data_IF_857632834866
#
_entry.id   IF_857632834866
#
_cell.length_a   1.000
_cell.length_b   1.000
_cell.length_c   1.000
_cell.angle_alpha   90.00
_cell.angle_beta   90.00
_cell.angle_gamma   90.00
#
_symmetry.space_group_name_H-M   'P 1'
#
loop_
_entity.id
_entity.type
_entity.pdbx_description
1 polymer ?
#
# COMPACT_ATOMS: atom_id res chain seq x y z
N UNK A 1 -10.84 -19.16 -15.63
CA UNK A 1 -10.72 -19.94 -14.44
C UNK A 1 -10.20 -18.83 -13.24
N UNK A 2 -10.54 -19.52 -12.33
CA UNK A 2 -10.39 -18.60 -10.94
C UNK A 2 -9.32 -19.66 -10.24
N UNK A 3 -8.23 -18.25 -9.17
CA UNK A 3 -7.10 -18.84 -8.60
C UNK A 3 -7.88 -19.18 -7.66
N UNK A 4 -7.92 -20.31 -7.34
CA UNK A 4 -7.94 -20.69 -5.29
C UNK A 4 -7.06 -20.65 -4.46
N UNK A 5 -7.18 -19.79 -3.77
CA UNK A 5 -6.22 -19.52 -2.32
C UNK A 5 -6.32 -21.22 -1.46
N UNK A 6 -5.02 -21.97 -2.36
CA UNK A 6 -4.99 -23.22 -1.08
C UNK A 6 -3.47 -23.40 -0.84
N UNK A 7 -2.81 -24.14 -0.40
CA UNK A 7 -1.86 -24.84 -0.17
C UNK A 7 -0.48 -25.15 -1.84
N UNK A 8 -1.54 -25.22 -2.71
CA UNK A 8 -0.55 -25.67 -3.60
C UNK A 8 -0.59 -24.20 -4.46
N UNK A 9 -1.36 -23.29 -4.36
CA UNK A 9 -0.85 -22.28 -5.05
C UNK A 9 0.00 -21.41 -4.30
N UNK A 10 -0.28 -21.26 -2.93
CA UNK A 10 0.76 -20.74 -1.80
C UNK A 10 2.44 -21.35 -2.40
N UNK A 11 2.54 -22.18 -2.57
CA UNK A 11 3.30 -23.06 -2.88
C UNK A 11 4.17 -23.39 -3.96
N UNK A 12 3.27 -22.61 -4.94
CA UNK A 12 3.82 -22.53 -6.55
C UNK A 12 3.60 -20.86 -6.92
N UNK A 13 3.10 -19.74 -6.00
CA UNK A 13 3.41 -18.69 -5.73
C UNK A 13 4.89 -18.25 -5.79
N UNK A 14 4.84 -18.79 -4.22
CA UNK A 14 5.88 -18.61 -3.36
C UNK A 14 7.69 -19.07 -3.89
N UNK A 15 7.55 -19.99 -4.82
CA UNK A 15 8.04 -20.65 -5.99
C UNK A 15 8.62 -19.82 -6.59
N UNK A 16 7.99 -19.54 -7.53
CA UNK A 16 7.51 -18.49 -8.46
C UNK A 16 8.26 -17.08 -8.09
N UNK A 17 8.34 -16.97 -7.27
CA UNK A 17 8.58 -15.49 -6.61
C UNK A 17 10.36 -15.45 -6.36
N UNK A 18 10.48 -16.61 -5.40
CA UNK A 18 12.04 -17.46 -5.13
C UNK A 18 12.93 -17.57 -6.61
N UNK A 19 12.10 -17.89 -7.63
CA UNK A 19 12.24 -18.02 -8.64
C UNK A 19 12.86 -16.81 -9.81
N UNK A 20 11.97 -15.82 -9.43
CA UNK A 20 12.63 -14.80 -9.97
C UNK A 20 13.84 -13.67 -9.79
N UNK A 21 13.84 -14.43 -8.59
CA UNK A 21 15.08 -13.77 -7.36
C UNK A 21 16.56 -14.91 -7.68
N UNK A 22 16.37 -16.17 -8.84
CA UNK A 22 17.89 -16.85 -9.22
C UNK A 22 18.97 -16.32 -9.76
N UNK A 23 19.61 -16.85 -9.61
CA UNK A 23 21.25 -15.84 -10.53
C UNK A 23 21.43 -16.75 -11.42
N UNK A 24 20.23 -17.68 -11.84
CA UNK A 24 20.49 -18.33 -13.07
C UNK A 24 19.51 -17.43 -14.49
N UNK A 25 19.80 -16.91 -15.03
CA UNK A 25 18.66 -16.21 -15.79
C UNK A 25 17.49 -16.83 -16.73
N UNK A 26 17.31 -18.10 -17.13
CA UNK A 26 16.62 -19.19 -17.75
C UNK A 26 15.39 -19.34 -16.50
N UNK A 27 15.80 -19.77 -15.23
CA UNK A 27 14.70 -19.81 -14.10
C UNK A 27 13.79 -18.55 -13.71
N UNK A 28 14.47 -17.57 -13.72
CA UNK A 28 13.91 -16.09 -13.54
C UNK A 28 12.73 -15.80 -14.95
N UNK A 29 13.42 -16.61 -16.31
CA UNK A 29 12.09 -16.10 -17.82
C UNK A 29 11.21 -16.94 -17.18
N UNK A 30 11.78 -18.31 -16.86
CA UNK A 30 10.77 -18.79 -16.62
C UNK A 30 10.07 -18.58 -15.64
N UNK A 31 9.99 -18.33 -14.76
CA UNK A 31 9.44 -17.79 -13.47
C UNK A 31 8.51 -16.58 -13.79
N UNK A 32 8.80 -15.54 -14.37
CA UNK A 32 8.04 -14.77 -15.22
C UNK A 32 7.16 -15.01 -15.63
N UNK A 33 7.79 -15.89 -17.00
CA UNK A 33 6.54 -16.46 -17.75
C UNK A 33 5.17 -17.17 -17.04
N UNK A 34 5.31 -17.87 -16.05
CA UNK A 34 4.57 -18.48 -15.56
C UNK A 34 3.30 -17.75 -14.22
N UNK A 35 4.21 -16.33 -13.96
CA UNK A 35 3.63 -15.68 -12.96
C UNK A 35 2.63 -14.40 -13.81
N UNK A 36 3.14 -14.49 -15.19
CA UNK A 36 2.43 -13.52 -16.59
C UNK A 36 1.08 -14.48 -16.47
N UNK A 37 1.44 -15.75 -16.80
CA UNK A 37 0.21 -16.37 -17.18
C UNK A 37 -0.82 -16.96 -15.74
N UNK A 38 -0.29 -16.66 -14.66
CA UNK A 38 -1.04 -16.37 -13.12
C UNK A 38 -2.17 -15.80 -13.63
N UNK A 39 -1.44 -14.66 -13.66
CA UNK A 39 -1.89 -13.21 -13.86
C UNK A 39 -3.42 -12.98 -14.87
N UNK A 40 -3.52 -13.74 -15.28
CA UNK A 40 -4.65 -13.67 -16.34
C UNK A 40 -5.67 -14.52 -15.57
N UNK A 41 -5.03 -15.12 -14.72
CA UNK A 41 -6.76 -15.67 -13.69
C UNK A 41 -7.07 -15.44 -13.02
N UNK A 42 -8.52 -15.36 -12.71
CA UNK A 42 -8.87 -14.08 -11.81
C UNK A 42 -8.97 -14.20 -10.30
N UNK A 43 -8.39 -13.65 -9.14
CA UNK A 43 -8.90 -13.71 -7.69
C UNK A 43 -6.83 -13.96 -7.55
N UNK A 44 -5.99 -13.66 -8.80
CA UNK A 44 -4.82 -13.53 -8.67
C UNK A 44 -4.34 -12.06 -8.03
N UNK A 45 -5.04 -11.45 -7.93
CA UNK A 45 -4.55 -9.75 -6.98
C UNK A 45 -4.66 -10.00 -5.09
N UNK A 46 -5.52 -11.04 -4.97
CA UNK A 46 -6.20 -11.70 -3.78
C UNK A 46 -5.36 -12.66 -3.03
N UNK A 47 -5.14 -13.77 -4.34
CA UNK A 47 -3.74 -14.48 -3.70
C UNK A 47 -2.53 -13.81 -3.67
N UNK A 48 -2.02 -13.17 -4.20
CA UNK A 48 -1.02 -12.01 -3.79
C UNK A 48 -0.43 -11.79 -2.20
N UNK A 49 -2.23 -10.76 -2.51
CA UNK A 49 -2.45 -9.93 -1.06
C UNK A 49 -2.54 -11.04 0.20
N UNK A 50 -2.85 -12.28 0.63
CA UNK A 50 -2.67 -13.42 0.95
C UNK A 50 -1.42 -13.43 1.38
N UNK A 51 -0.37 -14.10 0.18
CA UNK A 51 1.05 -14.32 -0.17
C UNK A 51 1.48 -13.37 0.91
N UNK A 52 1.76 -12.36 0.61
CA UNK A 52 2.32 -11.15 1.56
C UNK A 52 1.59 -10.96 2.89
N UNK A 53 0.59 -11.16 3.46
CA UNK A 53 -0.02 -11.38 4.95
C UNK A 53 0.72 -12.27 5.73
N UNK A 54 0.92 -13.55 4.49
CA UNK A 54 1.57 -14.55 5.09
C UNK A 54 2.76 -15.08 5.94
N UNK A 55 3.07 -15.08 7.22
CA UNK A 55 4.22 -14.47 7.86
C UNK A 55 4.97 -16.18 7.81
N UNK A 56 4.50 -17.27 7.39
CA UNK A 56 5.57 -18.36 7.51
C UNK A 56 6.31 -17.78 5.66
N UNK A 57 6.32 -17.14 5.05
CA UNK A 57 7.24 -17.25 3.63
C UNK A 57 7.82 -16.38 4.10
N UNK A 58 9.33 -15.92 3.37
CA UNK A 58 10.52 -14.93 3.84
C UNK A 58 9.85 -13.47 3.52
N UNK A 59 10.83 -12.29 3.80
CA UNK A 59 10.09 -11.67 3.67
C UNK A 59 11.16 -10.70 2.26
N UNK A 60 11.99 -11.34 1.55
CA UNK A 60 12.33 -11.37 0.33
C UNK A 60 11.53 -11.42 -1.06
N UNK A 61 10.76 -12.45 -0.68
CA UNK A 61 9.04 -13.14 -1.14
C UNK A 61 8.00 -12.45 -1.32
N UNK A 62 8.00 -12.25 0.28
CA UNK A 62 6.58 -11.40 0.21
C UNK A 62 6.86 -9.80 -0.26
N UNK A 63 8.16 -9.35 -0.41
CA UNK A 63 8.50 -7.94 -1.23
C UNK A 63 8.08 -8.21 -2.62
N UNK A 64 8.75 -9.19 -3.32
CA UNK A 64 8.54 -9.90 -4.90
C UNK A 64 7.32 -9.40 -5.07
N UNK A 65 6.58 -10.33 -4.23
CA UNK A 65 4.58 -10.52 -4.65
C UNK A 65 3.86 -8.83 -4.07
N UNK A 66 4.42 -8.15 -3.71
CA UNK A 66 4.32 -6.60 -3.29
C UNK A 66 4.39 -5.84 -4.37
N UNK A 67 6.07 -5.90 -5.00
CA UNK A 67 6.18 -5.68 -6.13
C UNK A 67 5.24 -6.05 -7.80
N UNK A 68 4.98 -6.98 -7.88
CA UNK A 68 4.24 -7.76 -8.90
C UNK A 68 3.11 -7.03 -8.47
N UNK A 69 2.23 -7.57 -7.43
CA UNK A 69 1.06 -7.25 -7.33
C UNK A 69 0.64 -5.59 -7.81
N UNK A 70 1.64 -4.45 -7.33
CA UNK A 70 1.42 -3.19 -7.83
C UNK A 70 1.23 -2.84 -9.22
N UNK A 71 2.03 -3.82 -10.00
CA UNK A 71 1.65 -4.04 -11.78
C UNK A 71 1.33 -4.59 -12.39
N UNK A 72 0.31 -5.43 -11.66
CA UNK A 72 -0.80 -6.49 -11.78
C UNK A 72 -1.68 -5.78 -11.61
N UNK A 73 -2.22 -4.41 -10.40
CA UNK A 73 -3.29 -3.70 -10.70
C UNK A 73 -2.91 -2.33 -11.39
N UNK A 74 -1.80 -1.73 -11.68
CA UNK A 74 -1.50 -0.92 -13.38
C UNK A 74 -2.08 -1.23 -14.19
N UNK A 75 -2.09 -2.61 -14.60
CA UNK A 75 -2.09 -2.91 -15.93
C UNK A 75 -3.62 -3.60 -15.97
N UNK A 76 -4.35 -3.88 -15.06
CA UNK A 76 -5.49 -4.72 -15.16
C UNK A 76 -6.66 -3.99 -14.18
N UNK A 77 -6.59 -3.16 -13.40
CA UNK A 77 -7.77 -2.21 -12.68
C UNK A 77 -8.43 -1.51 -13.62
N UNK A 78 -7.94 -1.26 -14.63
CA UNK A 78 -9.05 -0.60 -15.73
C UNK A 78 -9.85 -1.53 -16.52
N UNK A 79 -11.08 -1.68 -17.26
CA UNK A 79 -11.65 -2.44 -17.83
C UNK A 79 -11.67 -2.14 -19.23
N UNK A 80 -10.01 -1.25 -19.64
CA UNK A 80 -9.41 -1.81 -21.10
C UNK A 80 -8.60 -2.61 -21.31
N UNK A 81 -7.69 -2.73 -19.59
CA UNK A 81 -7.04 -4.44 -19.29
C UNK A 81 -7.58 -5.05 -20.39
N UNK A 82 -6.60 -6.36 -20.63
CA UNK A 82 -6.38 -7.48 -21.57
C UNK A 82 -7.35 -8.63 -20.85
N UNK A 83 -7.53 -8.26 -19.07
CA UNK A 83 -8.02 -9.46 -18.03
C UNK A 83 -8.33 -8.24 -17.33
N UNK A 84 -9.53 -7.79 -17.40
CA UNK A 84 -9.31 -6.31 -15.86
C UNK A 84 -10.10 -7.51 -14.85
N UNK A 85 -9.95 -7.13 -13.85
CA UNK A 85 -10.20 -7.44 -12.38
C UNK A 85 -11.41 -7.17 -12.02
N UNK A 86 -12.53 -7.88 -11.53
CA UNK A 86 -13.38 -8.37 -11.74
C UNK A 86 -14.28 -6.95 -10.55
N UNK A 87 -15.34 -6.87 -10.30
CA UNK A 87 -15.99 -5.33 -9.49
C UNK A 87 -15.94 -6.40 -8.00
N UNK A 88 -16.04 -7.47 -8.12
CA UNK A 88 -15.73 -8.31 -6.50
C UNK A 88 -14.56 -8.81 -5.80
N UNK A 89 -13.75 -8.65 -6.56
CA UNK A 89 -12.46 -8.82 -6.35
C UNK A 89 -11.82 -7.53 -5.48
N UNK A 90 -11.70 -6.31 -6.68
CA UNK A 90 -11.74 -4.48 -6.14
C UNK A 90 -12.33 -4.66 -5.03
N UNK A 91 -13.35 -5.10 -4.77
CA UNK A 91 -14.03 -5.14 -3.51
C UNK A 91 -13.32 -5.15 -2.01
N UNK A 92 -12.71 -6.78 -2.15
CA UNK A 92 -12.14 -7.40 -1.68
C UNK A 92 -10.71 -6.62 -1.52
N UNK A 93 -10.03 -6.77 -2.70
CA UNK A 93 -8.75 -5.70 -2.32
C UNK A 93 -9.08 -4.50 -1.69
N UNK A 94 -9.45 -3.52 -1.86
CA UNK A 94 -9.95 -2.77 -0.88
C UNK A 94 -9.93 -2.68 0.20
N UNK A 95 -10.67 -3.81 0.99
CA UNK A 95 -10.31 -4.00 2.18
C UNK A 95 -9.50 -4.17 2.96
N UNK A 96 -8.40 -5.46 2.11
CA UNK A 96 -7.24 -5.65 2.66
C UNK A 96 -6.29 -4.96 2.55
N UNK A 97 -6.30 -4.29 1.85
CA UNK A 97 -4.73 -3.59 1.38
C UNK A 97 -4.53 -2.52 2.20
N UNK A 98 -5.32 -1.73 2.39
CA UNK A 98 -4.76 -0.93 4.05
C UNK A 98 -4.26 -1.48 5.20
N UNK A 99 -5.23 -2.38 5.94
CA UNK A 99 -4.52 -3.04 6.80
C UNK A 99 -3.42 -3.69 6.99
N UNK A 100 -2.71 -4.19 5.81
CA UNK A 100 -1.84 -5.17 5.30
C UNK A 100 -0.81 -3.99 5.18
N UNK A 101 -1.14 -3.18 4.51
CA UNK A 101 0.06 -1.97 4.49
C UNK A 101 0.36 -1.60 5.80
N UNK A 102 -0.60 -1.45 6.46
CA UNK A 102 -0.03 -0.27 7.68
C UNK A 102 0.80 -1.84 8.72
N UNK A 103 0.22 -3.08 8.62
CA UNK A 103 0.94 -4.20 9.43
C UNK A 103 2.38 -4.42 8.79
N UNK A 104 2.46 -4.41 7.62
CA UNK A 104 3.96 -4.46 6.72
C UNK A 104 5.01 -4.28 7.52
N UNK A 105 6.05 -4.37 6.80
CA UNK A 105 8.08 -3.59 6.53
C UNK A 105 7.64 -2.49 5.43
N UNK A 106 8.89 -1.34 5.91
CA UNK A 106 8.37 -0.26 5.01
C UNK A 106 8.87 -0.74 3.54
N UNK A 107 9.52 -1.58 3.22
CA UNK A 107 9.69 -2.08 1.89
C UNK A 107 8.12 -2.33 0.99
N UNK A 108 7.69 -3.40 1.93
CA UNK A 108 6.34 -3.67 1.18
C UNK A 108 5.61 -2.68 1.31
N UNK A 109 5.42 -1.54 2.65
CA UNK A 109 4.38 -0.55 2.58
C UNK A 109 4.91 -0.05 1.69
N UNK A 110 5.61 1.11 1.21
CA UNK A 110 6.11 1.75 -0.63
C UNK A 110 5.61 0.82 -1.57
N UNK A 111 5.34 -0.01 -1.75
CA UNK A 111 4.93 -1.13 -2.76
C UNK A 111 3.54 -0.76 -2.51
N UNK A 112 2.78 -1.18 -1.40
CA UNK A 112 1.16 -1.24 -1.43
C UNK A 112 0.61 0.45 -1.42
N UNK A 113 1.48 1.33 -1.16
CA UNK A 113 1.40 2.42 -0.88
C UNK A 113 0.98 2.93 -2.68
N UNK A 114 1.89 2.38 -3.32
CA UNK A 114 1.90 3.21 -5.03
C UNK A 114 0.72 2.05 -5.68
N UNK A 115 0.39 0.87 -5.19
CA UNK A 115 -0.67 -0.02 -5.56
C UNK A 115 -2.19 0.87 -5.00
N UNK A 116 -2.26 1.15 -3.53
CA UNK A 116 -3.16 1.91 -3.48
C UNK A 116 -3.10 3.18 -4.12
N UNK A 117 -2.53 4.24 -4.83
CA UNK A 117 -2.27 4.80 -5.36
C UNK A 117 -2.96 4.75 -7.05
N UNK A 118 -2.69 3.61 -7.40
CA UNK A 118 -3.47 3.26 -8.41
C UNK A 118 -4.96 3.41 -8.28
N UNK A 119 -5.57 2.33 -7.46
CA UNK A 119 -6.92 1.93 -6.76
C UNK A 119 -7.43 3.50 -6.70
N UNK A 120 -6.67 4.36 -6.04
CA UNK A 120 -7.12 5.77 -5.94
C UNK A 120 -7.43 6.72 -7.37
N UNK A 121 -6.45 7.14 -7.95
CA UNK A 121 -6.53 7.81 -9.02
C UNK A 121 -7.69 6.98 -10.03
N UNK A 122 -8.19 5.42 -10.15
CA UNK A 122 -9.16 5.30 -11.15
C UNK A 122 -10.66 5.22 -10.41
N UNK A 123 -11.19 4.93 -9.09
CA UNK A 123 -11.97 4.93 -8.83
C UNK A 123 -12.53 6.08 -7.38
N UNK A 124 -11.50 6.94 -7.29
CA UNK A 124 -11.79 8.43 -6.96
C UNK A 124 -12.80 9.20 -7.96
N UNK A 125 -14.00 10.06 -6.72
CA UNK A 125 -14.32 9.87 -6.15
C UNK A 125 -15.39 8.70 -5.79
N UNK A 126 -15.76 8.33 -6.56
CA UNK A 126 -17.06 7.34 -6.48
C UNK A 126 -16.42 5.91 -6.23
N UNK A 127 -16.03 5.27 -6.02
CA UNK A 127 -15.75 3.71 -5.86
C UNK A 127 -14.63 3.90 -5.14
N UNK A 128 -13.75 5.01 -4.27
CA UNK A 128 -12.70 5.18 -3.22
C UNK A 128 -13.01 5.39 -2.32
N UNK A 129 -14.30 4.91 -1.71
CA UNK A 129 -15.43 5.41 -0.47
C UNK A 129 -14.90 4.64 0.67
N UNK A 130 -13.99 3.53 0.18
CA UNK A 130 -13.85 2.15 1.38
C UNK A 130 -12.27 2.66 2.28
N UNK A 131 -11.82 2.75 1.23
CA UNK A 131 -9.89 3.38 1.63
C UNK A 131 -9.77 4.13 2.29
N UNK A 132 -10.59 5.57 2.13
CA UNK A 132 -10.12 6.55 2.87
C UNK A 132 -10.89 6.82 3.50
N UNK A 133 -11.70 6.55 4.19
CA UNK A 133 -12.20 6.29 5.54
C UNK A 133 -11.53 5.32 6.66
N UNK A 134 -10.98 4.60 5.88
CA UNK A 134 -10.12 3.36 6.71
C UNK A 134 -8.46 4.14 6.86
N UNK A 135 -8.32 4.89 6.18
CA UNK A 135 -6.89 5.38 6.04
C UNK A 135 -7.25 6.77 7.61
N UNK A 136 -8.25 7.45 7.42
CA UNK A 136 -8.45 8.41 8.36
C UNK A 136 -8.54 7.95 9.77
N UNK A 137 -9.26 6.68 9.67
CA UNK A 137 -9.67 6.19 11.19
C UNK A 137 -8.81 5.70 11.58
N UNK A 138 -7.95 4.74 11.16
CA UNK A 138 -6.57 4.58 11.75
C UNK A 138 -5.34 5.35 11.73
N UNK A 139 -5.42 6.48 11.31
CA UNK A 139 -4.76 7.81 11.65
C UNK A 139 -5.21 8.40 13.16
N UNK A 140 -6.75 8.05 12.84
CA UNK A 140 -7.22 8.93 14.38
C UNK A 140 -6.32 7.79 15.30
N UNK A 141 -7.06 6.65 15.45
CA UNK A 141 -6.37 5.26 16.17
C UNK A 141 -4.93 5.60 16.34
N UNK A 142 -4.03 5.61 15.79
CA UNK A 142 -2.76 6.03 15.88
C UNK A 142 -2.05 7.34 16.62
N UNK A 143 -2.55 8.54 16.21
CA UNK A 143 -2.51 9.88 16.66
C UNK A 143 -3.21 9.57 18.08
N UNK A 144 -4.34 9.03 18.33
CA UNK A 144 -4.85 8.82 19.67
C UNK A 144 -4.03 8.18 21.16
N UNK A 145 -3.07 6.64 20.28
CA UNK A 145 -2.66 5.90 21.12
C UNK A 145 -0.74 6.34 21.16
N UNK A 146 -0.54 7.55 20.42
CA UNK A 146 0.76 7.62 20.41
C UNK A 146 1.92 7.07 19.48
N UNK A 147 1.11 5.99 18.23
CA UNK A 147 2.06 5.37 17.83
C UNK A 147 2.89 6.08 16.90
N UNK A 148 4.00 6.56 16.67
CA UNK A 148 4.16 7.81 15.73
C UNK A 148 4.95 7.00 14.49
N UNK A 149 5.42 5.80 14.83
CA UNK A 149 5.43 4.99 13.35
C UNK A 149 4.19 4.50 12.04
N UNK A 150 3.41 4.36 13.10
CA UNK A 150 1.55 3.49 12.22
C UNK A 150 1.43 5.08 11.88
N UNK A 151 1.73 6.25 12.57
CA UNK A 151 1.42 7.91 11.84
C UNK A 151 1.88 7.86 10.83
N UNK A 152 3.47 7.81 10.59
CA UNK A 152 4.33 8.09 9.27
C UNK A 152 4.05 6.89 8.49
N UNK A 153 3.64 5.70 8.55
CA UNK A 153 3.44 4.95 7.63
C UNK A 153 2.44 5.36 6.88
N UNK A 154 1.18 5.95 7.52
CA UNK A 154 -0.26 6.49 6.67
C UNK A 154 0.07 7.64 6.30
N UNK A 155 0.88 8.26 6.55
CA UNK A 155 1.33 10.23 6.14
C UNK A 155 2.01 9.85 4.88
N UNK A 156 2.93 8.88 4.88
CA UNK A 156 3.67 8.13 3.49
C UNK A 156 2.82 7.88 2.50
N UNK A 157 1.44 7.05 2.92
CA UNK A 157 0.60 6.63 1.84
C UNK A 157 -0.30 7.73 1.63
N UNK A 158 -0.65 8.60 2.72
CA UNK A 158 -1.19 9.76 2.11
C UNK A 158 -0.54 10.39 0.80
N UNK A 159 0.99 10.92 1.42
CA UNK A 159 1.50 11.79 0.46
C UNK A 159 1.60 11.03 -0.96
N UNK A 160 1.64 9.66 -1.36
CA UNK A 160 1.96 9.22 -2.36
C UNK A 160 0.73 9.39 -3.25
N UNK A 161 -0.29 8.94 -2.58
CA UNK A 161 -2.16 9.53 -3.02
C UNK A 161 -1.56 11.04 -3.56
N UNK A 162 -1.40 11.99 -2.94
CA UNK A 162 -1.66 13.09 -3.00
C UNK A 162 -0.54 13.87 -4.06
N UNK A 163 0.50 13.63 -4.03
CA UNK A 163 1.24 13.44 -5.23
C UNK A 163 1.10 13.46 -6.60
N UNK A 164 -0.23 12.50 -6.57
CA UNK A 164 -0.92 11.90 -7.96
C UNK A 164 -1.93 12.08 -8.25
N UNK A 165 -2.34 13.19 -6.93
CA UNK A 165 -3.89 14.20 -7.65
C UNK A 165 -3.77 15.45 -7.63
N UNK A 166 -2.00 16.01 -7.78
CA UNK A 166 -2.25 17.57 -8.13
C UNK A 166 -2.12 17.86 -9.46
N UNK A 167 -3.24 16.92 -10.32
CA UNK A 167 -3.71 17.44 -11.56
C UNK A 167 -4.50 19.10 -11.78
N UNK A 168 -4.44 20.17 -12.53
CA UNK A 168 -5.49 20.98 -12.53
C UNK A 168 -6.74 20.75 -12.54
N UNK A 169 -7.10 20.07 -12.95
CA UNK A 169 -8.85 19.32 -13.04
C UNK A 169 -9.71 18.67 -11.73
N UNK A 170 -8.84 17.71 -10.64
CA UNK A 170 -8.85 17.11 -9.80
C UNK A 170 -8.76 17.88 -8.69
N UNK A 171 -10.38 17.42 -8.37
CA UNK A 171 -11.23 18.17 -6.91
C UNK A 171 -10.30 18.27 -5.52
N UNK A 172 -10.16 19.37 -5.31
CA UNK A 172 -9.77 19.64 -3.67
C UNK A 172 -10.74 18.97 -2.69
N UNK A 173 -11.45 18.30 -2.96
CA UNK A 173 -12.24 17.41 -1.65
C UNK A 173 -11.58 16.17 -1.43
N UNK A 174 -10.32 15.61 -1.55
CA UNK A 174 -9.25 14.85 -1.17
C UNK A 174 -8.40 15.71 0.26
N UNK A 175 -8.11 17.17 -0.48
CA UNK A 175 -7.74 18.28 0.67
C UNK A 175 -8.60 18.19 1.79
N UNK A 176 -9.42 18.29 1.19
CA UNK A 176 -10.40 19.09 1.94
C UNK A 176 -10.90 17.34 3.45
N UNK A 177 -10.74 16.41 3.16
CA UNK A 177 -11.17 15.19 3.94
C UNK A 177 -9.87 14.92 4.90
N UNK A 178 -8.69 15.34 4.14
CA UNK A 178 -7.42 15.04 5.66
C UNK A 178 -6.63 16.66 5.49
N UNK A 179 -7.06 17.77 5.48
CA UNK A 179 -6.46 18.77 5.87
C UNK A 179 -7.21 19.23 7.45
N UNK A 180 -7.89 18.42 7.80
CA UNK A 180 -8.47 19.09 9.34
C UNK A 180 -7.68 18.04 10.17
N UNK A 181 -7.86 17.12 9.49
CA UNK A 181 -6.71 15.70 10.72
C UNK A 181 -5.49 15.97 10.56
N UNK A 182 -4.85 16.37 8.96
CA UNK A 182 -2.88 16.88 9.36
C UNK A 182 -3.16 18.04 10.35
N UNK A 183 -4.04 18.63 10.42
CA UNK A 183 -3.85 19.87 11.14
C UNK A 183 -3.96 19.71 12.81
N UNK A 184 -5.17 18.53 12.99
CA UNK A 184 -4.91 17.75 14.64
C UNK A 184 -3.48 17.48 14.62
N UNK A 185 -3.26 16.28 13.96
CA UNK A 185 -1.91 15.84 14.05
C UNK A 185 -0.91 16.44 14.55
N UNK A 186 -0.44 17.86 13.83
CA UNK A 186 0.21 18.68 13.79
C UNK A 186 0.15 19.64 15.64
N UNK A 187 -0.94 19.78 15.41
CA UNK A 187 -1.23 20.28 16.96
C UNK A 187 -0.81 19.46 17.77
N UNK A 188 -0.86 18.32 17.73
CA UNK A 188 -1.05 17.68 18.62
C UNK A 188 0.71 16.93 19.10
N UNK A 189 1.19 17.34 17.99
CA UNK A 189 2.58 17.09 17.95
C UNK A 189 3.36 18.22 18.50
N UNK A 190 3.19 19.18 18.18
CA UNK A 190 3.44 20.69 18.66
C UNK A 190 3.14 20.73 20.16
N UNK A 191 2.02 20.38 21.03
CA UNK A 191 2.00 20.19 22.45
C UNK A 191 3.06 19.37 22.85
N UNK A 192 3.22 17.81 22.11
CA UNK A 192 3.94 16.99 22.95
C UNK A 192 5.44 17.53 22.72
N UNK A 193 5.97 18.58 21.79
CA UNK A 193 7.25 18.96 21.76
C UNK A 193 7.68 19.78 22.74
N UNK A 194 6.20 20.98 22.97
CA UNK A 194 6.31 22.04 24.36
C UNK A 194 5.90 21.27 25.44
N UNK A 195 5.32 19.94 25.44
CA UNK A 195 5.45 19.15 26.75
C UNK A 195 6.95 18.47 27.18
N UNK A 196 7.55 18.05 26.38
CA UNK A 196 8.63 17.38 26.30
C UNK A 196 9.46 18.58 26.56
N UNK A 197 9.65 19.10 26.04
CA UNK A 197 11.03 20.68 26.34
C UNK A 197 11.33 21.06 27.44
N UNK A 198 10.91 20.58 28.28
CA UNK A 198 11.51 20.82 29.86
C UNK A 198 13.03 20.18 30.51
N UNK A 199 14.01 20.80 29.38
CA UNK A 199 15.18 20.60 29.76
C UNK A 199 16.35 20.14 27.88
N UNK A 200 16.56 21.40 27.96
CA UNK A 200 17.43 21.71 26.52
C UNK A 200 17.87 22.54 25.78
N UNK A 201 17.71 23.92 26.57
CA UNK A 201 18.31 25.45 25.82
C UNK A 201 19.04 24.80 24.73
N UNK A 202 19.16 24.58 23.57
CA UNK A 202 20.51 24.98 22.45
C UNK A 202 20.59 26.17 22.11
N UNK A 203 20.64 27.43 23.22
CA UNK A 203 20.90 28.81 22.37
C UNK A 203 22.48 28.77 21.34
N UNK A 204 21.51 28.65 20.32
CA UNK A 204 22.05 28.62 19.01
C UNK A 204 22.92 30.16 18.63
N UNK A 205 23.63 30.98 19.05
CA UNK A 205 24.32 32.31 18.73
C UNK A 205 24.83 32.20 17.30
N UNK A 206 24.04 33.20 16.86
CA UNK A 206 24.44 33.56 15.56
C UNK A 206 25.31 35.07 16.10
N UNK A 207 26.86 34.79 15.48
CA UNK A 207 27.62 35.45 15.53
C UNK A 207 27.62 36.69 14.20
N UNK A 208 27.35 37.78 14.77
CA UNK A 208 27.75 38.99 13.44
C UNK A 208 29.34 38.84 12.35
#
# INVERSE_FOLDING_TARGET
MDMEWNEKTLKFLSQCFLDTQSPIPERRRDAEILLWEAAEQSNYGLALLRLIEEPSIDEQTRQAAAFNFKNHLRSQWLPSGISPIRDSEKEQINKLIVPLTLSSSLLIQSHLSEALTVICKHDFPRHCPACLPELISSLQKAALSGHYATINAILVMANSIFNNFRGPTDDDGFLDIFAPLLQQIFLKTDSLINSGGGGGSVSVRFSS
#
